data_IF_942617258552
#
_entry.id   IF_942617258552
#
_cell.length_a   1.000
_cell.length_b   1.000
_cell.length_c   1.000
_cell.angle_alpha   90.00
_cell.angle_beta   90.00
_cell.angle_gamma   90.00
#
_symmetry.space_group_name_H-M   'P 1'
#
loop_
_entity.id
_entity.type
_entity.pdbx_description
1 polymer ?
#
# COMPACT_ATOMS: atom_id res chain seq x y z
N UNK A 1 19.40 41.93 7.15
CA UNK A 1 20.36 40.57 6.90
C UNK A 1 20.20 39.39 6.62
N UNK A 2 20.01 38.73 5.05
CA UNK A 2 19.19 37.64 4.37
C UNK A 2 20.42 36.95 3.66
N UNK A 3 20.81 35.80 4.47
CA UNK A 3 21.84 34.81 3.94
C UNK A 3 20.66 34.23 3.05
N UNK A 4 22.01 34.01 1.79
CA UNK A 4 21.59 33.22 1.24
C UNK A 4 22.42 31.73 0.94
N UNK A 5 21.84 30.56 1.14
CA UNK A 5 22.57 29.59 1.60
C UNK A 5 22.08 28.77 0.50
N UNK A 6 22.52 29.15 -0.56
CA UNK A 6 21.47 27.65 -1.76
C UNK A 6 22.86 27.63 -2.40
N UNK A 7 24.03 27.73 -3.18
CA UNK A 7 25.09 27.82 -3.71
C UNK A 7 25.83 26.88 -4.03
N UNK A 8 25.95 26.16 -2.87
CA UNK A 8 27.55 25.24 -2.49
C UNK A 8 26.67 24.07 -2.86
N UNK A 9 25.21 23.38 -3.38
CA UNK A 9 24.81 22.30 -4.22
C UNK A 9 24.81 21.89 -5.82
N UNK A 10 25.26 23.00 -6.08
CA UNK A 10 25.22 23.46 -7.44
C UNK A 10 27.14 23.00 -7.89
N UNK A 11 27.35 21.99 -8.41
CA UNK A 11 28.36 21.56 -9.02
C UNK A 11 28.91 22.76 -9.70
N UNK A 12 30.49 23.61 -9.39
CA UNK A 12 30.57 24.58 -10.12
C UNK A 12 31.24 23.92 -11.47
N UNK A 13 30.51 24.18 -12.55
CA UNK A 13 30.93 24.56 -13.99
C UNK A 13 32.17 24.30 -13.91
N UNK A 14 33.43 23.93 -14.74
CA UNK A 14 34.54 24.47 -15.07
C UNK A 14 34.45 25.47 -15.96
N UNK A 15 35.02 26.69 -15.84
CA UNK A 15 35.30 27.75 -16.88
C UNK A 15 35.81 27.28 -18.00
N UNK A 16 36.31 26.48 -18.51
CA UNK A 16 36.76 25.16 -19.31
C UNK A 16 35.46 25.09 -20.33
N UNK A 17 34.43 24.28 -19.57
CA UNK A 17 33.29 23.61 -19.72
C UNK A 17 32.38 24.89 -20.00
N UNK A 18 32.15 25.96 -19.53
CA UNK A 18 31.39 27.43 -20.21
C UNK A 18 31.88 27.77 -21.18
N UNK A 19 33.09 27.75 -22.07
CA UNK A 19 34.06 28.20 -22.74
C UNK A 19 33.44 27.54 -23.97
N UNK A 20 33.50 25.75 -23.76
CA UNK A 20 33.17 24.87 -24.75
C UNK A 20 32.02 24.88 -24.97
N UNK A 21 30.77 25.29 -24.58
CA UNK A 21 29.57 25.54 -24.22
C UNK A 21 29.04 27.06 -25.37
N UNK A 22 29.99 27.93 -25.26
CA UNK A 22 29.89 29.35 -25.55
C UNK A 22 29.99 29.26 -26.93
N UNK A 23 30.79 28.31 -27.37
CA UNK A 23 31.28 27.93 -28.76
C UNK A 23 31.26 26.91 -29.78
N UNK A 24 29.51 26.46 -29.11
CA UNK A 24 28.87 25.95 -29.87
C UNK A 24 27.74 26.44 -30.84
N UNK A 25 27.95 26.14 -32.15
CA UNK A 25 26.93 26.65 -33.14
C UNK A 25 25.27 26.20 -32.41
N UNK A 26 24.45 26.96 -32.26
CA UNK A 26 22.98 26.71 -32.24
C UNK A 26 22.21 25.60 -33.13
N UNK A 27 23.18 25.13 -34.02
CA UNK A 27 22.73 24.10 -34.88
C UNK A 27 22.98 22.56 -34.40
N UNK A 28 24.06 23.13 -33.65
CA UNK A 28 25.09 21.61 -33.42
C UNK A 28 24.30 20.52 -32.39
N UNK A 29 24.04 18.89 -33.05
CA UNK A 29 23.28 18.49 -31.89
C UNK A 29 24.13 18.22 -30.68
N UNK A 30 22.63 18.75 -29.41
CA UNK A 30 23.42 18.32 -28.31
C UNK A 30 23.38 17.24 -28.11
N UNK A 31 24.53 17.34 -27.26
CA UNK A 31 25.20 15.84 -26.89
C UNK A 31 24.36 15.47 -25.75
N UNK A 32 24.14 13.98 -25.80
CA UNK A 32 23.09 13.49 -25.04
C UNK A 32 23.77 13.52 -24.10
N UNK A 33 23.38 14.10 -22.81
CA UNK A 33 23.85 14.27 -21.46
C UNK A 33 23.43 12.43 -20.77
N UNK A 34 24.46 11.77 -21.03
CA UNK A 34 24.32 10.61 -20.08
C UNK A 34 23.40 11.14 -18.58
N UNK A 35 22.47 10.53 -18.14
CA UNK A 35 21.97 10.66 -17.12
C UNK A 35 22.70 9.97 -15.96
N UNK A 36 23.56 11.13 -15.42
CA UNK A 36 24.42 10.21 -14.82
C UNK A 36 23.59 9.49 -13.43
N UNK A 37 23.96 8.41 -13.07
CA UNK A 37 24.01 7.14 -12.27
C UNK A 37 23.43 7.90 -10.62
N UNK A 38 21.81 8.42 -10.64
CA UNK A 38 21.67 8.82 -9.37
C UNK A 38 22.36 7.65 -8.10
N UNK A 39 22.64 8.78 -7.44
CA UNK A 39 23.07 7.99 -5.80
C UNK A 39 21.99 7.21 -4.98
N UNK A 40 22.23 6.05 -4.70
CA UNK A 40 21.62 5.66 -3.86
C UNK A 40 20.98 6.44 -2.86
N UNK A 41 21.61 7.26 -2.52
CA UNK A 41 21.05 8.27 -1.15
C UNK A 41 19.74 9.19 -2.21
N UNK A 42 20.17 9.08 -3.32
CA UNK A 42 18.89 10.10 -4.11
C UNK A 42 17.61 9.36 -4.47
N UNK A 43 18.09 8.48 -4.73
CA UNK A 43 17.37 7.25 -5.22
C UNK A 43 16.29 6.85 -3.93
N UNK A 44 16.76 6.66 -3.00
CA UNK A 44 16.27 6.76 -1.54
C UNK A 44 15.42 7.48 -1.03
N UNK A 45 15.39 9.08 -1.72
CA UNK A 45 14.96 10.13 -0.99
C UNK A 45 13.66 10.29 -2.18
N UNK A 46 14.13 10.07 -3.19
CA UNK A 46 13.36 10.00 -4.34
C UNK A 46 11.50 9.00 -3.92
N UNK A 47 12.05 8.01 -3.28
CA UNK A 47 11.30 7.08 -2.96
C UNK A 47 10.72 7.03 -1.79
N UNK A 48 11.10 7.91 -1.24
CA UNK A 48 10.67 9.06 -0.48
C UNK A 48 9.27 9.84 -0.49
N UNK A 49 9.84 11.01 -1.09
CA UNK A 49 8.78 11.70 -1.95
C UNK A 49 8.03 11.30 -2.96
N UNK A 50 8.32 10.29 -3.44
CA UNK A 50 6.80 9.53 -4.10
C UNK A 50 5.77 9.17 -3.49
N UNK A 51 6.28 8.25 -2.42
CA UNK A 51 5.40 7.69 -1.14
C UNK A 51 4.91 8.90 -0.36
N UNK A 52 5.20 10.03 0.01
CA UNK A 52 4.43 11.52 0.14
C UNK A 52 3.73 12.18 -0.85
N UNK A 53 3.90 11.94 -2.05
CA UNK A 53 3.21 12.41 -3.19
C UNK A 53 1.96 11.62 -3.05
N UNK A 54 1.86 10.19 -3.49
CA UNK A 54 0.78 8.96 -3.45
C UNK A 54 -0.22 9.49 -2.10
N UNK A 55 0.61 9.92 -1.08
CA UNK A 55 -0.11 9.62 0.26
C UNK A 55 -1.26 10.61 -0.01
N UNK A 56 -0.97 12.03 -0.89
CA UNK A 56 -1.83 12.93 -0.55
C UNK A 56 -3.10 12.81 -1.68
N UNK A 57 -2.68 11.63 -2.53
CA UNK A 57 -4.08 11.57 -3.81
C UNK A 57 -4.40 10.18 -3.05
N UNK A 58 -4.21 9.48 -2.40
CA UNK A 58 -5.19 8.52 -1.68
C UNK A 58 -5.85 8.83 -0.38
N UNK A 59 -6.30 9.99 -0.14
CA UNK A 59 -7.60 11.11 -0.02
C UNK A 59 -7.63 10.52 1.56
N UNK A 60 -8.65 10.18 2.47
CA UNK A 60 -8.82 9.47 3.82
C UNK A 60 -7.19 8.65 4.37
N UNK A 61 -7.36 7.61 3.49
CA UNK A 61 -6.43 6.06 3.03
C UNK A 61 -5.29 6.57 3.48
N UNK A 62 -4.70 7.85 2.61
CA UNK A 62 -3.35 8.80 3.13
C UNK A 62 -3.11 8.81 4.22
N UNK A 63 -3.96 9.12 4.88
CA UNK A 63 -3.76 10.11 6.83
C UNK A 63 -2.62 8.89 7.59
N UNK A 64 -2.24 9.66 8.72
CA UNK A 64 -1.42 8.99 9.61
C UNK A 64 -2.68 8.17 10.17
N UNK A 65 -3.49 8.76 10.34
CA UNK A 65 -4.68 7.96 11.08
C UNK A 65 -5.07 6.49 10.63
N UNK A 66 -5.03 6.44 9.25
CA UNK A 66 -5.51 4.94 8.38
C UNK A 66 -4.72 4.01 8.85
N UNK A 67 -2.72 4.36 8.88
CA UNK A 67 -2.35 3.76 8.96
C UNK A 67 -2.31 3.11 10.34
N UNK A 68 -2.31 4.38 11.64
CA UNK A 68 -2.73 3.60 12.55
C UNK A 68 -4.26 3.03 12.92
N UNK A 69 -5.31 3.12 12.04
CA UNK A 69 -6.44 2.11 12.13
C UNK A 69 -6.24 0.76 11.82
N UNK A 70 -5.13 0.72 10.84
CA UNK A 70 -4.52 -0.72 9.94
C UNK A 70 -4.16 -1.06 11.03
N UNK A 71 -2.81 -0.59 11.86
CA UNK A 71 -2.33 -1.17 13.04
C UNK A 71 -2.97 -1.89 14.14
N UNK A 72 -3.97 -0.32 14.87
CA UNK A 72 -4.68 -0.53 16.12
C UNK A 72 -5.84 -2.33 15.37
N UNK A 73 -5.78 -2.50 14.05
CA UNK A 73 -6.71 -4.03 13.77
C UNK A 73 -6.24 -5.02 14.01
N UNK A 74 -4.86 -4.95 13.73
CA UNK A 74 -4.00 -6.17 14.40
C UNK A 74 -3.57 -6.31 15.67
N UNK A 75 -3.09 -5.29 16.29
CA UNK A 75 -2.97 -4.99 17.59
C UNK A 75 -3.96 -5.42 18.34
N UNK A 76 -4.98 -5.56 18.17
CA UNK A 76 -6.07 -5.86 19.15
C UNK A 76 -6.91 -7.02 18.54
N UNK A 77 -6.10 -7.82 17.59
CA UNK A 77 -6.68 -9.15 16.98
C UNK A 77 -6.83 -10.11 17.96
N UNK A 78 -8.13 -10.77 18.42
CA UNK A 78 -7.86 -11.72 19.31
C UNK A 78 -8.13 -10.83 20.99
N UNK A 79 -8.80 -10.26 20.80
CA UNK A 79 -8.55 -8.80 22.14
C UNK A 79 -10.27 -8.38 22.18
N UNK A 80 -10.85 -7.89 23.21
CA UNK A 80 -12.75 -7.36 22.93
C UNK A 80 -12.23 -6.00 22.29
N UNK A 81 -11.18 -5.59 22.44
CA UNK A 81 -11.50 -3.98 21.64
C UNK A 81 -10.83 -4.80 19.90
N UNK A 82 -11.17 -5.73 19.38
CA UNK A 82 -10.92 -5.75 17.99
C UNK A 82 -12.18 -5.67 17.67
N UNK A 83 -13.36 -5.64 17.55
CA UNK A 83 -15.12 -5.34 17.45
C UNK A 83 -14.89 -3.76 17.18
N UNK A 84 -14.41 -3.08 18.49
CA UNK A 84 -14.46 -1.82 17.86
C UNK A 84 -13.61 -0.88 17.30
N UNK A 85 -12.17 -1.76 17.50
CA UNK A 85 -11.14 -1.35 16.03
C UNK A 85 -11.28 -1.30 14.49
N UNK A 86 -12.17 -2.42 14.52
CA UNK A 86 -12.54 -3.06 13.07
C UNK A 86 -13.81 -2.49 12.84
N UNK A 87 -14.98 -2.29 13.72
CA UNK A 87 -16.05 -1.48 13.03
C UNK A 87 -15.54 -0.01 12.63
N UNK A 88 -14.86 0.69 13.63
CA UNK A 88 -14.06 2.17 13.49
C UNK A 88 -13.51 2.20 12.21
N UNK A 89 -12.82 1.56 11.98
CA UNK A 89 -12.16 1.44 10.58
C UNK A 89 -12.99 1.27 9.65
N UNK A 90 -14.04 0.21 9.05
CA UNK A 90 -14.99 0.03 8.04
C UNK A 90 -15.59 0.82 8.23
N UNK A 91 -16.20 1.70 9.16
CA UNK A 91 -17.42 2.72 8.75
C UNK A 91 -16.39 3.84 8.43
N UNK A 92 -15.19 4.34 8.93
CA UNK A 92 -14.10 5.86 8.64
C UNK A 92 -13.70 5.16 6.62
N UNK A 93 -13.24 3.97 6.90
CA UNK A 93 -12.59 4.06 5.39
C UNK A 93 -13.30 2.71 4.41
N UNK A 94 -13.76 1.78 4.76
CA UNK A 94 -14.71 1.13 3.95
C UNK A 94 -14.14 -0.39 4.35
N UNK A 95 -14.41 -1.51 3.18
CA UNK A 95 -13.15 -2.71 3.59
C UNK A 95 -11.89 -2.28 3.03
N UNK A 96 -11.12 -2.75 4.15
CA UNK A 96 -9.64 -2.88 3.27
C UNK A 96 -9.32 -3.46 2.20
N UNK A 97 -8.45 -3.39 1.40
CA UNK A 97 -7.92 -4.15 0.17
C UNK A 97 -7.09 -4.60 0.37
N UNK A 98 -5.86 -5.07 1.69
CA UNK A 98 -5.00 -5.27 1.73
C UNK A 98 -5.03 -6.75 2.02
N UNK A 99 -4.67 -8.00 2.20
CA UNK A 99 -4.58 -9.59 2.59
C UNK A 99 -4.55 -9.75 3.60
N UNK A 100 -3.75 -9.21 4.54
CA UNK A 100 -3.55 -9.48 5.92
C UNK A 100 -4.78 -8.64 6.58
N UNK A 101 -4.86 -7.85 6.30
CA UNK A 101 -6.57 -6.90 7.39
C UNK A 101 -7.48 -8.03 7.22
N UNK A 102 -8.00 -8.06 6.03
CA UNK A 102 -8.88 -9.05 5.11
C UNK A 102 -9.19 -10.67 5.83
N UNK A 103 -7.75 -10.80 5.97
CA UNK A 103 -8.31 -12.55 7.05
C UNK A 103 -8.55 -12.31 8.05
N UNK A 104 -8.00 -11.17 8.99
CA UNK A 104 -8.43 -11.35 10.48
C UNK A 104 -9.58 -10.28 10.36
N UNK A 105 -10.20 -9.72 9.33
CA UNK A 105 -11.86 -9.46 9.02
C UNK A 105 -13.04 -10.33 9.48
N UNK A 106 -12.19 -11.79 8.62
CA UNK A 106 -13.19 -12.93 8.39
C UNK A 106 -13.54 -13.54 10.06
N UNK A 107 -12.90 -12.77 11.20
CA UNK A 107 -13.09 -13.33 12.29
C UNK A 107 -14.03 -12.21 12.96
N UNK A 108 -14.40 -11.12 12.75
CA UNK A 108 -15.05 -9.99 12.64
C UNK A 108 -17.05 -10.68 12.88
N UNK A 109 -17.55 -10.25 13.82
CA UNK A 109 -19.14 -10.64 14.37
C UNK A 109 -19.89 -10.15 12.94
N UNK A 110 -19.55 -9.33 12.32
CA UNK A 110 -20.72 -8.93 11.37
C UNK A 110 -20.51 -9.78 10.03
N UNK A 111 -21.47 -10.71 10.04
CA UNK A 111 -21.54 -11.80 8.91
C UNK A 111 -21.30 -11.06 7.10
N UNK A 112 -22.25 -10.25 7.40
CA UNK A 112 -22.26 -9.00 5.66
C UNK A 112 -20.84 -8.12 5.52
N UNK A 113 -19.92 -8.34 6.61
CA UNK A 113 -18.66 -7.64 6.31
C UNK A 113 -17.70 -8.89 6.26
N UNK A 114 -18.06 -10.17 6.62
CA UNK A 114 -16.94 -11.08 6.69
C UNK A 114 -17.46 -11.66 5.24
N UNK A 115 -18.80 -11.59 4.33
CA UNK A 115 -18.80 -12.00 3.08
C UNK A 115 -18.26 -11.05 2.10
N UNK A 116 -17.98 -10.28 2.54
CA UNK A 116 -17.55 -9.08 1.72
C UNK A 116 -15.95 -9.34 1.74
N UNK A 117 -15.51 -8.78 2.49
CA UNK A 117 -13.92 -9.75 2.96
C UNK A 117 -13.60 -11.19 1.74
N UNK A 118 -14.61 -12.26 2.53
CA UNK A 118 -14.20 -13.56 1.58
C UNK A 118 -14.06 -13.45 0.05
N UNK A 119 -15.48 -12.30 -0.54
CA UNK A 119 -15.05 -11.90 -1.69
C UNK A 119 -13.94 -11.62 -2.73
N UNK A 120 -13.54 -10.61 -1.61
CA UNK A 120 -12.41 -9.52 -1.87
C UNK A 120 -10.88 -10.37 -1.62
N UNK A 121 -11.15 -10.80 -1.44
CA UNK A 121 -9.75 -12.03 -0.68
C UNK A 121 -10.10 -13.38 -1.76
N UNK A 122 -11.23 -13.48 -2.16
CA UNK A 122 -11.26 -14.80 -3.69
C UNK A 122 -10.29 -14.04 -4.59
N UNK A 123 -11.10 -12.80 -5.22
CA UNK A 123 -10.58 -12.12 -6.25
C UNK A 123 -8.66 -11.88 -5.94
N UNK A 124 -8.31 -11.64 -4.70
CA UNK A 124 -6.81 -11.80 -5.09
C UNK A 124 -6.41 -13.18 -4.49
N UNK A 125 -6.64 -14.36 -4.47
CA UNK A 125 -6.23 -15.33 -4.28
C UNK A 125 -5.00 -16.05 -5.15
N UNK A 126 -5.38 -15.96 -6.76
CA UNK A 126 -4.35 -16.23 -7.37
C UNK A 126 -2.83 -15.66 -7.13
N UNK A 127 -3.01 -14.55 -6.79
CA UNK A 127 -2.03 -14.05 -6.61
C UNK A 127 -1.05 -14.10 -5.41
N UNK A 128 -1.78 -14.47 -4.25
CA UNK A 128 -0.91 -15.45 -2.64
C UNK A 128 -0.02 -15.95 -3.31
N UNK A 129 1.02 -16.19 -2.20
CA UNK A 129 1.83 -17.57 -2.01
C UNK A 129 0.83 -19.03 -1.72
N UNK A 130 1.36 -20.00 -2.24
CA UNK A 130 0.93 -21.41 -1.60
C UNK A 130 0.27 -21.30 0.04
N UNK A 131 1.50 -20.79 0.73
CA UNK A 131 0.75 -20.71 2.26
C UNK A 131 -0.06 -19.85 2.35
N UNK A 132 0.07 -18.93 1.98
CA UNK A 132 -1.31 -17.68 1.92
C UNK A 132 -2.37 -18.35 1.67
N UNK A 133 -2.56 -19.42 0.60
CA UNK A 133 -3.70 -19.94 -0.69
C UNK A 133 -3.99 -21.17 0.72
N UNK A 134 -3.13 -21.84 1.66
CA UNK A 134 -3.67 -22.80 1.82
C UNK A 134 -4.01 -21.99 3.51
N UNK A 135 -3.57 -21.70 3.75
CA UNK A 135 -4.64 -20.68 5.29
C UNK A 135 -5.65 -19.78 5.08
N UNK A 136 -5.69 -19.67 3.87
CA UNK A 136 -7.45 -18.71 3.62
C UNK A 136 -8.13 -19.72 2.99
N UNK A 137 -7.79 -21.37 2.44
CA UNK A 137 -8.66 -22.07 2.42
C UNK A 137 -9.28 -22.83 3.65
N UNK A 138 -8.06 -23.28 4.33
CA UNK A 138 -8.13 -23.14 5.94
C UNK A 138 -9.36 -22.80 6.80
N UNK A 139 -8.94 -20.97 6.85
CA UNK A 139 -9.75 -20.38 7.26
C UNK A 139 -11.95 -20.29 6.47
N UNK A 140 -11.46 -20.69 5.39
CA UNK A 140 -13.09 -20.56 4.80
C UNK A 140 -13.51 -22.24 5.19
N UNK A 141 -13.08 -22.71 5.02
CA UNK A 141 -13.52 -24.80 5.37
C UNK A 141 -14.05 -24.22 6.68
N UNK A 142 -13.30 -23.74 7.83
CA UNK A 142 -13.86 -23.22 9.05
C UNK A 142 -14.62 -22.78 9.51
N UNK A 143 -15.47 -21.53 9.04
CA UNK A 143 -16.39 -20.80 8.34
C UNK A 143 -17.88 -21.72 7.72
N UNK A 144 -17.01 -22.37 6.74
CA UNK A 144 -18.49 -23.28 5.90
C UNK A 144 -18.94 -24.38 7.02
N UNK A 145 -18.09 -24.72 7.91
CA UNK A 145 -18.74 -25.57 8.92
C UNK A 145 -18.86 -25.08 10.31
N UNK A 146 -18.86 -23.72 10.56
CA UNK A 146 -19.00 -23.54 11.99
C UNK A 146 -19.48 -21.87 12.24
N UNK A 147 -19.88 -21.55 10.82
CA UNK A 147 -20.26 -19.88 10.89
C UNK A 147 -22.01 -19.99 10.95
N UNK A 148 -22.74 -19.60 12.01
CA UNK A 148 -24.30 -19.72 12.80
C UNK A 148 -24.87 -19.03 11.49
N UNK A 149 -24.56 -18.13 11.00
CA UNK A 149 -25.77 -17.19 9.50
C UNK A 149 -25.27 -18.46 8.75
N UNK A 150 -26.71 -18.56 8.19
CA UNK A 150 -26.40 -19.82 6.71
C UNK A 150 -26.15 -18.52 5.38
N UNK A 151 -26.26 -17.50 5.54
CA UNK A 151 -25.75 -17.21 4.41
C UNK A 151 -24.22 -16.82 4.00
N UNK A 152 -23.78 -16.41 5.30
CA UNK A 152 -22.42 -16.89 5.22
C UNK A 152 -21.77 -18.03 5.27
N UNK A 153 -22.52 -18.95 5.48
CA UNK A 153 -22.17 -20.30 5.07
C UNK A 153 -21.96 -21.08 3.81
N UNK A 154 -23.59 -20.61 3.38
CA UNK A 154 -23.35 -20.36 1.54
C UNK A 154 -22.13 -20.14 0.95
N UNK A 155 -21.92 -18.26 1.01
CA UNK A 155 -20.91 -17.48 0.78
C UNK A 155 -19.65 -18.68 1.07
N UNK A 156 -19.40 -18.46 1.79
CA UNK A 156 -17.77 -19.54 2.35
C UNK A 156 -18.04 -20.90 1.22
N UNK A 157 -19.09 -21.90 0.95
CA UNK A 157 -18.88 -22.99 0.04
C UNK A 157 -18.72 -22.33 -1.16
N UNK A 158 -19.40 -21.60 -1.77
CA UNK A 158 -19.53 -21.13 -3.23
C UNK A 158 -18.12 -20.83 -3.08
N UNK A 159 -17.52 -19.94 -2.19
CA UNK A 159 -16.34 -19.44 -2.47
C UNK A 159 -14.88 -20.79 -2.52
N UNK A 160 -15.00 -21.60 -1.79
CA UNK A 160 -14.60 -23.46 -1.52
C UNK A 160 -14.12 -23.64 -2.90
N UNK A 161 -15.66 -23.91 -3.59
CA UNK A 161 -15.80 -24.86 -4.52
C UNK A 161 -15.04 -23.64 -6.03
N UNK A 162 -14.79 -22.93 -5.51
CA UNK A 162 -14.16 -22.10 -6.84
C UNK A 162 -12.90 -21.50 -6.48
N UNK A 163 -12.10 -21.68 -5.80
CA UNK A 163 -10.43 -21.81 -5.65
C UNK A 163 -9.83 -23.14 -6.06
#
# INVERSE_FOLDING_TARGET
>A
MVRYHDEDEREKISWREIDKRKDRSPYAPKEKTEARPRSKQSEWRMRQYRKQADRLFMGKKGTKKHLKAHEDIDRYYGTEQFEEAARTYIEQYGLPEDWHTLSLLLDYSDPETVREALRAMKDLYGTRSATEQLGFKAKVDILAMTAQNSDLRDCAEEVLKSL
#
